data_IF_503921784736
#
_entry.id   IF_503921784736
#
_cell.length_a   1.000
_cell.length_b   1.000
_cell.length_c   1.000
_cell.angle_alpha   90.00
_cell.angle_beta   90.00
_cell.angle_gamma   90.00
#
_symmetry.space_group_name_H-M   'P 1'
#
loop_
_entity.id
_entity.type
_entity.pdbx_description
1 polymer ?
#
# COMPACT_ATOMS: atom_id res chain seq x y z
N UNK A 1 34.80 33.82 -88.05
CA UNK A 1 35.08 32.02 -88.40
C UNK A 1 35.34 32.01 -85.96
N UNK A 2 35.08 30.45 -86.25
CA UNK A 2 34.97 29.56 -84.98
C UNK A 2 33.69 29.54 -84.34
N UNK A 3 33.19 27.90 -84.27
CA UNK A 3 31.89 27.87 -83.78
C UNK A 3 32.51 27.36 -82.18
N UNK A 4 31.59 27.02 -81.00
CA UNK A 4 31.48 25.67 -80.51
C UNK A 4 30.87 25.68 -78.92
N UNK A 5 29.74 25.58 -78.51
CA UNK A 5 29.45 24.15 -78.20
C UNK A 5 29.19 24.65 -76.60
N UNK A 6 27.89 24.94 -76.02
CA UNK A 6 27.28 24.10 -74.94
C UNK A 6 27.62 23.67 -73.93
N UNK A 7 27.36 23.62 -72.52
CA UNK A 7 27.04 22.37 -72.04
C UNK A 7 26.24 23.02 -70.59
N UNK A 8 24.56 22.88 -70.32
CA UNK A 8 24.27 23.79 -69.23
C UNK A 8 23.79 22.19 -68.86
N UNK A 9 24.64 22.25 -67.56
CA UNK A 9 24.33 21.56 -65.86
C UNK A 9 23.29 22.18 -65.02
N UNK A 10 22.00 21.44 -65.12
CA UNK A 10 21.42 21.77 -64.04
C UNK A 10 21.52 20.32 -63.15
N UNK A 11 20.79 21.28 -61.65
CA UNK A 11 20.39 20.75 -60.54
C UNK A 11 21.34 19.95 -59.79
N UNK A 12 21.69 20.34 -58.03
CA UNK A 12 21.46 20.03 -57.02
C UNK A 12 21.55 20.98 -55.85
N UNK A 13 20.56 22.00 -55.92
CA UNK A 13 20.19 22.21 -54.67
C UNK A 13 19.78 20.95 -53.33
N UNK A 14 20.98 20.97 -52.57
CA UNK A 14 20.47 20.00 -51.71
C UNK A 14 20.39 21.23 -50.57
N UNK A 15 19.17 21.24 -50.08
CA UNK A 15 18.37 21.77 -49.08
C UNK A 15 19.24 20.80 -48.37
N UNK A 16 19.79 21.51 -47.14
CA UNK A 16 20.26 20.82 -45.62
C UNK A 16 19.17 21.46 -44.92
N UNK A 17 17.68 21.06 -44.78
CA UNK A 17 16.66 20.83 -43.85
C UNK A 17 17.34 20.04 -43.20
N UNK A 18 17.71 20.84 -41.12
CA UNK A 18 17.68 19.69 -40.64
C UNK A 18 16.28 19.22 -40.24
N UNK A 19 15.64 17.96 -41.01
CA UNK A 19 15.21 17.04 -40.51
C UNK A 19 15.56 17.16 -38.88
N UNK A 20 15.05 17.81 -37.83
CA UNK A 20 14.34 17.47 -36.90
C UNK A 20 13.57 16.04 -36.97
N UNK A 21 14.74 15.14 -36.58
CA UNK A 21 14.31 13.62 -36.40
C UNK A 21 13.18 14.13 -35.51
N UNK A 22 11.44 12.99 -35.55
CA UNK A 22 10.86 13.19 -34.60
C UNK A 22 11.32 12.08 -34.12
N UNK A 23 12.01 12.92 -33.12
CA UNK A 23 12.39 11.75 -31.67
C UNK A 23 11.30 11.57 -31.25
N UNK A 24 10.24 10.05 -31.94
CA UNK A 24 9.52 9.91 -31.05
C UNK A 24 10.13 9.33 -29.74
N UNK A 25 9.85 10.09 -28.61
CA UNK A 25 10.14 10.21 -27.60
C UNK A 25 9.96 8.71 -27.02
N UNK A 26 9.89 7.75 -27.23
CA UNK A 26 9.39 6.46 -26.29
C UNK A 26 8.94 7.07 -25.45
N UNK A 27 7.47 7.11 -25.03
CA UNK A 27 6.65 7.92 -24.07
C UNK A 27 7.36 6.10 -23.42
N UNK A 28 7.42 6.51 -21.69
CA UNK A 28 7.70 5.70 -20.96
C UNK A 28 6.54 5.16 -21.02
N UNK A 29 6.86 3.16 -20.48
CA UNK A 29 6.06 2.35 -20.87
C UNK A 29 4.93 1.99 -19.55
N UNK A 30 3.55 2.78 -19.64
CA UNK A 30 2.78 3.76 -18.40
C UNK A 30 1.37 3.12 -18.95
N UNK A 31 1.05 3.11 -19.86
CA UNK A 31 -0.25 2.61 -20.55
C UNK A 31 -0.18 1.01 -20.58
N UNK A 32 0.29 0.31 -19.73
CA UNK A 32 0.55 -1.22 -19.42
C UNK A 32 -0.84 -1.53 -18.96
N UNK A 33 -1.21 -0.53 -17.94
CA UNK A 33 -2.65 -0.97 -17.28
C UNK A 33 -3.72 -0.17 -17.26
N UNK A 34 -3.70 0.09 -18.76
CA UNK A 34 -4.51 1.60 -19.45
C UNK A 34 -6.32 1.52 -18.64
N UNK A 35 -6.69 -0.03 -18.47
CA UNK A 35 -8.00 -0.38 -17.62
C UNK A 35 -7.67 0.70 -15.88
N UNK A 36 -6.61 0.51 -15.35
CA UNK A 36 -6.84 1.13 -14.29
C UNK A 36 -5.61 2.21 -13.82
N UNK A 37 -4.99 2.99 -15.03
CA UNK A 37 -4.75 4.47 -15.19
C UNK A 37 -6.65 5.27 -15.43
N UNK A 38 -7.32 4.50 -16.38
CA UNK A 38 -8.73 5.65 -16.84
C UNK A 38 -9.88 5.45 -15.26
N UNK A 39 -9.49 4.37 -14.93
CA UNK A 39 -10.48 4.43 -13.50
C UNK A 39 -10.22 5.22 -13.02
N UNK A 40 -8.63 5.23 -12.05
CA UNK A 40 -7.67 5.96 -11.03
C UNK A 40 -8.10 7.60 -12.03
N UNK A 41 -7.85 7.94 -13.15
CA UNK A 41 -8.31 9.27 -13.69
C UNK A 41 -9.87 9.70 -13.17
N UNK A 42 -10.57 8.86 -13.97
CA UNK A 42 -11.80 9.10 -13.60
C UNK A 42 -12.22 9.60 -12.31
N UNK A 43 -11.81 8.53 -11.27
CA UNK A 43 -11.90 8.62 -9.52
C UNK A 43 -11.30 10.56 -9.07
N UNK A 44 -9.85 10.40 -9.63
CA UNK A 44 -9.15 11.69 -9.66
C UNK A 44 -9.92 13.04 -10.09
N UNK A 45 -10.20 13.06 -11.27
CA UNK A 45 -11.30 14.21 -11.71
C UNK A 45 -12.33 14.27 -10.54
N UNK A 46 -12.58 13.67 -10.30
CA UNK A 46 -14.04 14.18 -9.29
C UNK A 46 -13.77 15.11 -8.14
N UNK A 47 -12.66 14.95 -7.70
CA UNK A 47 -11.97 16.03 -6.89
C UNK A 47 -10.62 16.39 -6.80
N UNK A 48 -10.22 17.34 -7.56
CA UNK A 48 -8.18 17.33 -7.76
C UNK A 48 -8.22 18.43 -7.45
N UNK A 49 -7.77 18.91 -5.83
CA UNK A 49 -7.12 19.94 -5.86
C UNK A 49 -5.82 20.40 -5.92
N UNK A 50 -4.85 19.47 -6.02
CA UNK A 50 -3.91 19.50 -6.64
C UNK A 50 -3.41 19.75 -7.73
N UNK A 51 -4.69 19.23 -8.65
CA UNK A 51 -4.54 20.10 -10.42
C UNK A 51 -3.57 18.90 -11.16
N UNK A 52 -3.49 17.77 -10.49
CA UNK A 52 -2.68 16.54 -11.53
C UNK A 52 -3.13 16.57 -12.71
N UNK A 53 -2.34 16.20 -13.98
CA UNK A 53 -2.75 16.58 -15.27
C UNK A 53 -3.65 15.22 -15.41
N UNK A 54 -3.31 14.13 -14.97
CA UNK A 54 -3.51 12.96 -15.91
C UNK A 54 -2.91 11.71 -14.60
N UNK A 55 -3.65 10.97 -14.36
CA UNK A 55 -3.11 9.34 -13.52
C UNK A 55 -1.78 9.11 -14.05
N UNK A 56 -1.65 8.64 -15.56
CA UNK A 56 -0.53 8.14 -16.13
C UNK A 56 1.13 8.51 -15.78
N UNK A 57 0.98 9.81 -15.00
CA UNK A 57 1.86 10.96 -14.48
C UNK A 57 2.53 10.56 -13.62
N UNK A 58 1.67 9.86 -12.51
CA UNK A 58 2.21 9.01 -11.40
C UNK A 58 3.10 7.52 -11.70
N UNK A 59 2.83 7.27 -12.85
CA UNK A 59 3.38 6.12 -12.93
C UNK A 59 5.09 6.47 -13.93
N UNK A 60 5.28 7.36 -13.94
CA UNK A 60 6.51 7.91 -14.89
C UNK A 60 8.00 8.36 -13.92
N UNK A 61 8.69 7.60 -14.40
CA UNK A 61 10.24 8.73 -13.76
C UNK A 61 10.17 9.74 -13.58
N UNK A 62 10.61 10.26 -12.13
CA UNK A 62 10.61 11.68 -11.43
C UNK A 62 10.59 12.64 -12.79
N UNK A 63 11.55 12.79 -13.63
CA UNK A 63 11.66 13.82 -15.09
C UNK A 63 10.47 13.64 -16.06
N UNK A 64 9.61 12.87 -16.23
CA UNK A 64 8.37 12.90 -16.94
C UNK A 64 7.27 13.24 -15.92
N UNK A 65 7.08 12.27 -14.60
CA UNK A 65 5.99 12.87 -13.84
C UNK A 65 5.86 14.17 -13.72
N UNK A 66 6.69 14.50 -13.71
CA UNK A 66 6.91 16.06 -12.42
C UNK A 66 6.52 17.40 -13.86
N UNK A 67 5.91 17.06 -15.48
CA UNK A 67 5.64 17.54 -16.21
C UNK A 67 3.70 17.62 -15.76
N UNK A 68 3.19 16.80 -15.33
CA UNK A 68 1.84 16.35 -15.06
C UNK A 68 1.46 16.56 -13.26
N UNK A 69 2.38 16.41 -12.60
CA UNK A 69 2.24 16.32 -10.73
C UNK A 69 0.95 17.62 -10.38
N UNK A 70 0.94 18.41 -11.39
CA UNK A 70 0.39 19.90 -10.64
C UNK A 70 1.53 20.53 -9.98
N UNK A 71 0.18 20.44 -8.29
CA UNK A 71 1.02 21.14 -7.07
C UNK A 71 2.09 20.32 -6.55
N UNK A 72 1.86 18.93 -7.03
CA UNK A 72 2.75 18.01 -6.29
C UNK A 72 4.41 18.37 -6.45
N UNK A 73 5.22 18.86 -5.40
CA UNK A 73 6.39 19.36 -5.92
C UNK A 73 7.16 18.31 -5.61
N UNK A 74 6.89 16.97 -5.04
CA UNK A 74 7.73 15.88 -5.32
C UNK A 74 7.35 15.41 -6.26
N UNK A 75 7.89 14.20 -7.34
CA UNK A 75 7.38 13.75 -8.80
C UNK A 75 7.65 12.15 -7.80
N UNK A 76 8.35 11.78 -6.80
CA UNK A 76 8.58 10.60 -6.49
C UNK A 76 7.25 9.83 -5.73
N UNK A 77 6.46 11.05 -5.39
CA UNK A 77 5.59 10.93 -4.45
C UNK A 77 3.84 10.88 -5.30
N UNK A 78 4.48 11.53 -6.69
CA UNK A 78 3.00 11.55 -7.66
C UNK A 78 1.97 10.50 -7.60
N UNK A 79 2.66 9.16 -7.61
CA UNK A 79 1.55 8.01 -7.43
C UNK A 79 1.50 7.61 -6.35
N UNK A 80 1.46 8.13 -5.13
CA UNK A 80 0.61 8.07 -3.93
C UNK A 80 -0.53 9.07 -4.12
N UNK A 81 0.44 10.24 -3.62
CA UNK A 81 -0.80 11.48 -3.94
C UNK A 81 -2.22 11.11 -5.19
N UNK A 82 -1.72 10.95 -5.94
CA UNK A 82 -2.86 10.61 -7.55
C UNK A 82 -3.75 9.29 -6.52
N UNK A 83 -3.14 8.02 -5.95
CA UNK A 83 -4.07 7.23 -5.34
C UNK A 83 -4.82 7.20 -4.29
N UNK A 84 -4.17 7.83 -3.26
CA UNK A 84 -4.60 8.78 -2.09
C UNK A 84 -6.01 9.95 -2.55
N UNK A 85 -6.00 10.72 -3.65
CA UNK A 85 -6.78 11.72 -3.73
C UNK A 85 -7.78 10.39 -4.75
N UNK A 86 -7.50 9.66 -5.26
CA UNK A 86 -8.50 8.95 -6.31
C UNK A 86 -9.44 8.25 -4.85
N UNK A 87 -8.81 7.98 -4.10
CA UNK A 87 -9.45 6.62 -3.32
C UNK A 87 -10.22 7.24 -2.28
N UNK A 88 -9.81 8.48 -2.25
CA UNK A 88 -10.34 9.28 -0.91
C UNK A 88 -12.10 9.66 -1.54
N UNK A 89 -11.84 9.91 -2.98
CA UNK A 89 -13.28 10.53 -3.89
C UNK A 89 -13.72 9.05 -4.34
N UNK A 90 -13.25 8.32 -4.44
CA UNK A 90 -14.18 6.84 -4.01
C UNK A 90 -14.68 6.66 -3.25
N UNK A 91 -14.14 6.84 -1.88
CA UNK A 91 -14.80 6.32 -0.52
C UNK A 91 -15.70 7.31 -0.23
N UNK A 92 -15.64 8.52 -0.43
CA UNK A 92 -16.81 9.51 -0.30
C UNK A 92 -17.93 9.10 -1.50
N UNK A 93 -17.88 8.93 -2.53
CA UNK A 93 -18.90 8.12 -3.42
C UNK A 93 -19.30 6.98 -2.95
N UNK A 94 -18.87 5.57 -1.92
CA UNK A 94 -18.78 4.69 -1.91
C UNK A 94 -19.03 3.83 -3.13
N UNK A 95 -18.14 4.02 -3.57
CA UNK A 95 -17.74 3.04 -5.00
C UNK A 95 -16.60 2.47 -4.71
N UNK A 96 -16.55 0.76 -4.34
CA UNK A 96 -15.63 -0.09 -4.02
C UNK A 96 -14.83 -0.20 -5.01
N UNK A 97 -15.45 -0.64 -6.19
CA UNK A 97 -14.46 -0.42 -7.28
C UNK A 97 -13.84 0.38 -7.48
N UNK A 98 -13.71 2.35 -7.54
CA UNK A 98 -12.62 2.85 -7.49
C UNK A 98 -11.87 2.90 -6.23
N UNK A 99 -12.62 2.52 -4.93
CA UNK A 99 -11.51 2.09 -3.76
C UNK A 99 -10.26 1.35 -4.20
N UNK A 100 -10.97 0.16 -4.63
CA UNK A 100 -10.21 -0.70 -5.50
C UNK A 100 -9.23 -0.57 -6.53
N UNK A 101 -9.33 -0.02 -7.48
CA UNK A 101 -8.90 0.37 -8.47
C UNK A 101 -7.61 1.26 -7.91
N UNK A 102 -7.87 2.44 -6.89
CA UNK A 102 -6.58 3.06 -6.68
C UNK A 102 -5.68 2.36 -5.82
N UNK A 103 -6.27 1.33 -5.30
CA UNK A 103 -5.27 0.65 -4.07
C UNK A 103 -4.45 0.17 -5.29
N UNK A 104 -4.97 -0.30 -6.62
CA UNK A 104 -3.93 -1.50 -7.38
C UNK A 104 -3.23 -0.56 -8.22
N UNK A 105 -3.63 0.85 -8.39
CA UNK A 105 -2.92 1.94 -8.89
C UNK A 105 -1.51 2.08 -8.08
N UNK A 106 -1.79 2.43 -6.75
CA UNK A 106 -0.56 2.86 -5.48
C UNK A 106 0.16 1.58 -5.78
N UNK A 107 -0.24 0.10 -5.75
CA UNK A 107 1.04 -0.93 -5.99
C UNK A 107 1.26 -1.29 -7.14
N UNK A 108 0.90 -0.59 -8.26
CA UNK A 108 1.75 -1.02 -9.94
C UNK A 108 3.12 -0.04 -9.90
N UNK A 109 3.87 -0.93 -10.49
CA UNK A 109 5.22 -0.53 -10.90
C UNK A 109 5.34 0.68 -11.43
N UNK A 110 6.64 1.19 -11.08
CA UNK A 110 6.53 2.88 -11.76
C UNK A 110 7.67 2.60 -12.64
N UNK A 111 7.71 2.81 -13.83
CA UNK A 111 9.00 3.20 -15.01
C UNK A 111 9.94 3.56 -14.49
N UNK A 112 11.64 3.56 -14.28
CA UNK A 112 12.43 4.15 -13.82
C UNK A 112 13.14 4.33 -14.88
N UNK A 113 12.60 4.02 -16.25
CA UNK A 113 13.38 4.55 -17.63
C UNK A 113 14.75 3.25 -17.73
N UNK A 114 14.91 2.41 -16.43
CA UNK A 114 16.25 1.53 -16.71
C UNK A 114 15.73 0.11 -16.21
N UNK A 115 15.76 -1.02 -16.91
CA UNK A 115 15.47 -2.33 -16.33
C UNK A 115 16.21 -2.68 -15.41
N UNK A 116 15.95 -3.52 -14.13
CA UNK A 116 16.12 -3.89 -13.02
C UNK A 116 16.33 -2.65 -11.84
N UNK A 117 16.03 -1.40 -12.60
CA UNK A 117 16.28 -0.47 -11.95
C UNK A 117 15.14 0.03 -10.54
N UNK A 118 15.46 0.06 -9.10
CA UNK A 118 14.29 0.55 -8.15
C UNK A 118 14.08 1.68 -8.37
N UNK A 119 13.12 1.67 -8.39
CA UNK A 119 12.38 3.10 -7.58
C UNK A 119 12.06 3.42 -6.88
N UNK A 120 12.15 4.97 -6.52
CA UNK A 120 12.59 5.99 -5.60
C UNK A 120 11.14 5.76 -4.68
N UNK A 121 11.10 5.20 -3.35
CA UNK A 121 9.71 5.37 -2.55
C UNK A 121 9.35 6.84 -2.24
N UNK A 122 7.95 7.05 -2.19
CA UNK A 122 7.59 8.58 -1.68
C UNK A 122 7.93 8.65 -0.34
N UNK A 123 9.13 9.91 0.19
CA UNK A 123 9.18 10.13 1.12
C UNK A 123 8.32 11.40 2.00
N UNK A 124 8.03 12.40 1.03
CA UNK A 124 7.58 13.89 1.65
C UNK A 124 6.45 14.04 2.13
N UNK A 125 5.68 12.93 0.97
CA UNK A 125 3.93 12.98 1.62
C UNK A 125 3.72 12.38 2.53
N UNK A 126 2.56 12.23 3.27
CA UNK A 126 2.41 11.62 4.19
C UNK A 126 0.55 11.03 3.61
N UNK A 127 0.50 9.47 3.04
CA UNK A 127 -1.09 9.55 2.24
C UNK A 127 -2.90 9.82 3.51
N UNK A 128 -3.04 10.26 3.42
CA UNK A 128 -4.24 10.47 4.20
C UNK A 128 -5.14 9.08 4.72
N UNK A 129 -5.45 8.51 3.43
CA UNK A 129 -5.64 7.15 3.37
C UNK A 129 -4.76 6.11 4.22
N UNK A 130 -5.06 5.40 5.46
CA UNK A 130 -4.18 4.40 5.89
C UNK A 130 -3.75 3.11 4.85
N UNK A 131 -5.28 3.15 3.94
CA UNK A 131 -4.99 1.72 2.74
C UNK A 131 -4.08 2.05 2.03
N UNK A 132 -3.86 3.31 1.65
CA UNK A 132 -2.96 3.71 0.75
C UNK A 132 -1.46 3.74 1.32
N UNK A 133 -1.60 4.03 2.66
CA UNK A 133 -0.44 4.30 3.03
C UNK A 133 0.30 2.87 3.21
N UNK A 134 -0.37 2.17 3.51
CA UNK A 134 -0.18 0.52 3.76
C UNK A 134 0.60 0.32 2.83
N UNK A 135 0.40 1.09 1.30
CA UNK A 135 0.66 0.21 0.21
C UNK A 135 2.23 0.78 -0.23
N UNK A 136 3.24 0.19 -1.03
CA UNK A 136 3.91 0.53 -1.97
C UNK A 136 4.22 0.23 -3.37
N UNK A 137 5.05 0.98 -4.73
CA UNK A 137 5.21 0.18 -5.33
C UNK A 137 5.56 -1.13 -5.55
N UNK A 138 5.13 -2.13 -6.70
CA UNK A 138 5.66 -2.77 -6.71
C UNK A 138 7.66 -2.28 -7.86
N UNK A 139 8.49 -3.22 -7.51
CA UNK A 139 9.79 -2.85 -8.44
C UNK A 139 10.05 -3.65 -9.66
N UNK A 140 10.94 -3.45 -10.45
CA UNK A 140 11.18 -4.03 -11.97
C UNK A 140 11.20 -5.55 -11.66
N UNK A 141 10.88 -6.59 -11.61
CA UNK A 141 11.51 -8.13 -11.16
C UNK A 141 12.59 -8.61 -11.79
N UNK A 142 13.57 -7.88 -12.50
CA UNK A 142 14.80 -7.78 -12.81
C UNK A 142 15.84 -7.27 -11.57
N UNK A 143 15.36 -6.38 -10.87
CA UNK A 143 16.37 -5.96 -9.87
C UNK A 143 16.29 -7.18 -8.52
N UNK A 144 17.52 -6.85 -7.98
CA UNK A 144 17.53 -8.01 -7.22
C UNK A 144 16.58 -7.72 -5.83
N UNK A 145 16.03 -9.04 -5.53
CA UNK A 145 14.93 -9.00 -4.35
C UNK A 145 14.00 -8.72 -4.55
N UNK A 146 13.51 -8.22 -6.35
CA UNK A 146 12.17 -7.29 -6.62
C UNK A 146 11.13 -8.52 -6.47
N UNK A 147 11.24 -9.58 -7.23
CA UNK A 147 10.18 -10.33 -7.24
C UNK A 147 9.46 -10.52 -5.31
N UNK A 148 10.22 -10.98 -4.64
CA UNK A 148 10.10 -11.62 -3.61
C UNK A 148 9.02 -10.00 -3.18
N UNK A 149 10.02 -8.72 -2.93
CA UNK A 149 8.92 -8.01 -2.75
C UNK A 149 7.98 -7.74 -3.21
N UNK A 150 7.68 -7.72 -4.79
CA UNK A 150 6.20 -7.81 -5.50
C UNK A 150 5.57 -8.65 -4.76
N UNK A 151 5.48 -9.98 -4.30
CA UNK A 151 4.99 -10.40 -3.61
C UNK A 151 4.31 -10.66 -2.59
N UNK A 152 5.09 -9.46 -1.73
CA UNK A 152 4.69 -9.30 -0.36
C UNK A 152 3.95 -7.97 -0.25
N UNK A 153 4.08 -7.09 -1.06
CA UNK A 153 3.27 -6.19 -1.57
C UNK A 153 1.92 -6.18 -2.19
N UNK A 154 2.06 -7.27 -3.59
CA UNK A 154 0.88 -8.49 -3.91
C UNK A 154 -0.10 -8.96 -2.60
N UNK A 155 0.44 -9.58 -1.31
CA UNK A 155 -0.42 -10.00 -0.39
C UNK A 155 -1.04 -8.73 0.33
N UNK A 156 -0.02 -7.89 0.64
CA UNK A 156 -0.83 -6.32 1.40
C UNK A 156 -2.06 -5.82 0.58
N UNK A 157 -2.00 -5.57 -0.46
CA UNK A 157 -2.72 -5.41 -1.61
C UNK A 157 -3.82 -5.78 -1.69
N UNK A 158 -4.10 -7.53 -1.25
CA UNK A 158 -5.24 -7.97 -1.41
C UNK A 158 -6.11 -7.86 0.22
N UNK A 159 -4.66 -7.78 1.07
CA UNK A 159 -5.67 -7.52 2.91
C UNK A 159 -6.09 -6.00 2.18
N UNK A 160 -6.10 -5.43 1.59
CA UNK A 160 -6.41 -4.05 1.63
C UNK A 160 -7.82 -3.80 0.56
N UNK A 161 -7.82 -4.75 0.17
CA UNK A 161 -8.85 -5.05 -1.09
C UNK A 161 -10.06 -5.53 -0.53
N UNK A 162 -9.74 -6.85 0.33
CA UNK A 162 -10.37 -7.28 1.28
C UNK A 162 -10.91 -6.16 2.11
N UNK A 163 -10.14 -5.40 2.78
CA UNK A 163 -10.36 -4.73 3.61
C UNK A 163 -11.69 -3.60 3.52
N UNK A 164 -11.74 -3.04 2.51
CA UNK A 164 -12.61 -2.00 1.89
C UNK A 164 -13.80 -2.87 0.90
N UNK A 165 -13.89 -4.37 0.74
CA UNK A 165 -15.07 -4.93 0.56
C UNK A 165 -14.70 -5.22 -0.82
N UNK A 166 -13.46 -5.26 -1.58
CA UNK A 166 -13.65 -5.64 -2.89
C UNK A 166 -12.56 -7.02 -3.08
N UNK A 167 -12.79 -7.64 -4.23
CA UNK A 167 -12.40 -8.72 -4.13
C UNK A 167 -11.01 -9.31 -4.20
N UNK A 168 -9.72 -9.84 -3.52
CA UNK A 168 -8.84 -10.16 -3.11
C UNK A 168 -8.17 -10.57 -4.44
N UNK A 169 -8.83 -11.18 -5.72
CA UNK A 169 -8.17 -11.94 -6.49
C UNK A 169 -7.64 -10.58 -7.50
N UNK A 170 -8.46 -9.73 -7.60
CA UNK A 170 -7.51 -8.26 -8.39
C UNK A 170 -6.60 -7.60 -7.82
N UNK A 171 -5.77 -7.98 -6.72
CA UNK A 171 -4.48 -7.77 -6.54
C UNK A 171 -3.58 -8.10 -7.53
N UNK A 172 -3.84 -9.59 -8.08
CA UNK A 172 -2.68 -9.75 -9.14
C UNK A 172 -2.65 -8.84 -10.61
N UNK A 173 -3.95 -7.63 -10.38
CA UNK A 173 -3.73 -6.90 -11.69
C UNK A 173 -2.78 -5.92 -11.20
N UNK A 174 -1.80 -5.83 -9.82
CA UNK A 174 -0.86 -4.71 -9.87
C UNK A 174 0.55 -5.37 -10.41
N UNK A 175 0.49 -6.82 -10.36
CA UNK A 175 1.31 -7.44 -10.95
C UNK A 175 2.08 -7.09 -12.33
N UNK A 176 3.46 -7.46 -12.65
CA UNK A 176 4.30 -6.80 -13.51
C UNK A 176 4.52 -7.77 -14.73
N UNK A 177 5.47 -7.52 -15.45
CA UNK A 177 5.85 -8.33 -16.63
C UNK A 177 6.93 -9.11 -16.17
N UNK A 178 7.25 -10.48 -16.88
CA UNK A 178 8.61 -11.16 -16.52
C UNK A 178 9.44 -10.31 -16.49
N UNK A 179 10.92 -10.70 -15.70
CA UNK A 179 11.92 -10.11 -15.48
C UNK A 179 12.70 -9.69 -17.45
N UNK A 180 13.12 -8.82 -17.58
CA UNK A 180 13.73 -7.83 -18.55
C UNK A 180 15.23 -8.30 -18.94
N UNK A 181 15.78 -7.83 -19.47
CA UNK A 181 17.36 -7.91 -19.37
C UNK A 181 18.10 -7.14 -18.68
N UNK A 182 18.50 -7.23 -17.84
CA UNK A 182 19.24 -5.65 -17.48
C UNK A 182 20.03 -4.56 -17.89
N UNK A 183 20.57 -5.19 -19.48
CA UNK A 183 21.12 -4.38 -20.33
C UNK A 183 20.82 -3.82 -21.65
N UNK A 184 19.35 -4.29 -21.33
CA UNK A 184 18.36 -3.49 -22.55
C UNK A 184 18.72 -2.25 -23.14
N UNK A 185 19.08 -1.99 -24.37
CA UNK A 185 19.32 -0.50 -24.46
C UNK A 185 17.74 0.70 -24.50
N UNK A 186 16.56 0.18 -24.73
CA UNK A 186 15.00 0.78 -24.74
C UNK A 186 15.29 1.11 -23.21
N UNK A 187 15.56 -0.02 -22.18
CA UNK A 187 14.82 0.22 -20.69
C UNK A 187 13.42 -0.46 -21.08
N UNK A 188 12.53 -0.93 -22.03
CA UNK A 188 11.62 -1.11 -21.71
C UNK A 188 11.35 -2.78 -21.36
N UNK A 189 12.62 -3.47 -21.19
CA UNK A 189 12.55 -4.70 -21.31
C UNK A 189 10.87 -5.88 -21.94
N UNK A 190 10.29 -6.55 -20.91
CA UNK A 190 9.48 -7.72 -21.43
C UNK A 190 7.86 -6.80 -21.80
N UNK A 191 7.87 -5.35 -21.15
CA UNK A 191 6.90 -4.13 -21.16
C UNK A 191 6.20 -3.62 -22.28
N UNK A 192 4.30 -3.38 -22.30
CA UNK A 192 4.37 -3.31 -23.72
C UNK A 192 3.35 -1.67 -23.62
N UNK A 193 2.95 -1.10 -23.85
CA UNK A 193 2.41 0.44 -24.28
C UNK A 193 1.57 0.82 -24.85
N UNK A 194 0.00 0.81 -24.77
CA UNK A 194 -0.56 0.83 -25.75
C UNK A 194 -2.25 1.79 -24.92
N UNK A 195 -2.19 3.10 -25.21
CA UNK A 195 -3.02 3.81 -24.60
C UNK A 195 -4.65 3.36 -25.62
N UNK A 196 -4.12 3.15 -26.42
CA UNK A 196 -5.61 2.92 -27.11
C UNK A 196 -6.37 1.28 -27.24
N UNK A 197 -5.73 0.57 -26.03
CA UNK A 197 -6.10 -0.59 -25.06
C UNK A 197 -6.65 -0.84 -24.01
N UNK A 198 -8.18 0.12 -24.12
CA UNK A 198 -8.72 0.04 -22.84
C UNK A 198 -8.30 -1.48 -21.73
N UNK A 199 -8.30 -2.54 -22.11
CA UNK A 199 -7.53 -3.21 -21.37
C UNK A 199 -6.95 -3.24 -20.61
N UNK A 200 -5.50 -2.48 -20.94
CA UNK A 200 -4.40 -3.03 -20.73
C UNK A 200 -3.82 -3.76 -21.51
N UNK A 201 -2.62 -3.55 -22.45
CA UNK A 201 -2.04 -4.47 -23.00
C UNK A 201 -1.10 -5.43 -22.08
N UNK A 202 -1.11 -5.30 -21.27
CA UNK A 202 -0.43 -6.23 -20.14
C UNK A 202 -1.32 -7.84 -20.41
N UNK A 203 -2.92 -7.19 -20.12
CA UNK A 203 -3.94 -8.09 -19.86
C UNK A 203 -4.29 -8.61 -21.23
N UNK A 204 -4.33 -7.79 -21.87
CA UNK A 204 -5.11 -8.21 -23.95
C UNK A 204 -4.02 -9.33 -24.20
N UNK A 205 -2.59 -9.12 -24.03
CA UNK A 205 -1.38 -9.85 -24.74
C UNK A 205 -1.29 -10.96 -23.80
N UNK A 206 -1.74 -11.01 -22.73
CA UNK A 206 -1.31 -12.34 -21.51
C UNK A 206 0.31 -11.83 -20.68
N UNK A 207 0.52 -11.05 -21.03
CA UNK A 207 2.21 -10.45 -20.35
C UNK A 207 2.28 -10.62 -19.28
N UNK A 208 1.52 -10.42 -18.24
CA UNK A 208 1.30 -10.18 -16.66
C UNK A 208 1.87 -11.71 -16.31
N UNK A 209 2.72 -11.38 -15.39
CA UNK A 209 3.42 -12.87 -14.57
C UNK A 209 2.49 -12.51 -13.10
N UNK A 210 1.56 -12.78 -12.63
CA UNK A 210 0.92 -12.89 -11.42
C UNK A 210 1.94 -13.22 -10.32
N UNK A 211 1.98 -12.70 -9.46
CA UNK A 211 2.91 -12.38 -7.84
C UNK A 211 2.35 -13.40 -7.13
N UNK A 212 0.94 -14.19 -7.06
CA UNK A 212 0.57 -14.94 -6.16
C UNK A 212 -0.36 -15.49 -6.98
N UNK A 213 -0.61 -17.16 -6.33
CA UNK A 213 -1.46 -17.97 -6.48
C UNK A 213 -2.61 -18.15 -5.59
N UNK A 214 -3.86 -18.40 -5.99
CA UNK A 214 -5.10 -18.30 -5.29
C UNK A 214 -5.17 -18.55 -3.89
N UNK A 215 -4.53 -19.31 -3.32
CA UNK A 215 -4.26 -20.12 -2.67
C UNK A 215 -3.48 -19.55 -1.66
N UNK A 216 -2.62 -18.45 -1.80
CA UNK A 216 -1.25 -17.40 -1.24
C UNK A 216 -2.46 -16.05 -1.33
N UNK A 217 -3.71 -15.30 -2.28
CA UNK A 217 -4.45 -14.72 -1.56
C UNK A 217 -5.34 -14.94 -0.93
N UNK A 218 -5.98 -16.44 -0.88
CA UNK A 218 -6.74 -16.89 0.55
C UNK A 218 -6.22 -17.01 1.54
N UNK A 219 -4.76 -17.13 2.07
CA UNK A 219 -4.11 -16.88 3.11
C UNK A 219 -3.88 -15.31 3.50
N UNK A 220 -3.29 -14.58 2.80
CA UNK A 220 -3.34 -13.23 2.57
C UNK A 220 -4.39 -12.63 3.32
N UNK A 221 -5.11 -12.93 3.04
CA UNK A 221 -6.77 -12.11 3.39
C UNK A 221 -7.71 -13.00 4.66
N UNK A 222 -7.33 -14.19 5.00
CA UNK A 222 -8.10 -14.47 6.13
C UNK A 222 -7.73 -14.31 7.45
N UNK A 223 -7.20 -13.14 7.51
CA UNK A 223 -7.25 -12.60 8.96
C UNK A 223 -8.48 -11.60 8.90
N UNK A 224 -8.50 -10.26 7.39
CA UNK A 224 -9.48 -9.83 7.73
C UNK A 224 -10.68 -10.10 7.12
N UNK A 225 -11.46 -11.52 6.59
CA UNK A 225 -12.43 -11.92 6.54
C UNK A 225 -12.96 -12.55 7.79
N UNK A 226 -11.39 -12.87 8.75
CA UNK A 226 -12.06 -13.13 10.10
C UNK A 226 -12.72 -11.95 10.83
N UNK A 227 -12.08 -10.92 10.63
CA UNK A 227 -12.46 -9.57 11.84
C UNK A 227 -14.03 -9.33 10.93
N UNK A 228 -14.37 -9.33 9.70
CA UNK A 228 -15.56 -8.55 8.91
C UNK A 228 -16.84 -9.71 9.56
N UNK A 229 -16.65 -11.21 9.73
CA UNK A 229 -17.16 -12.05 10.33
C UNK A 229 -17.49 -11.80 11.37
N UNK A 230 -16.31 -11.39 12.62
CA UNK A 230 -16.94 -10.88 13.75
C UNK A 230 -17.86 -10.03 14.15
N UNK A 231 -17.42 -8.87 12.98
CA UNK A 231 -18.34 -7.42 13.63
C UNK A 231 -19.71 -7.71 12.55
N UNK A 232 -19.71 -8.93 11.67
CA UNK A 232 -21.32 -9.34 11.22
C UNK A 232 -22.17 -10.34 12.61
N UNK A 233 -21.14 -10.65 13.37
CA UNK A 233 -21.72 -11.39 14.18
C UNK A 233 -22.35 -10.46 15.50
N UNK A 234 -21.52 -9.55 16.10
CA UNK A 234 -21.92 -8.35 17.03
C UNK A 234 -23.08 -7.56 16.65
N UNK A 235 -22.92 -7.08 15.03
CA UNK A 235 -24.31 -6.78 14.41
C UNK A 235 -25.56 -7.77 14.59
N UNK A 236 -25.65 -8.70 14.75
CA UNK A 236 -26.92 -9.49 15.31
C UNK A 236 -27.28 -9.70 16.42
N UNK A 237 -26.15 -9.51 17.09
CA UNK A 237 -26.21 -9.38 18.57
C UNK A 237 -27.21 -8.25 19.16
N UNK A 238 -26.83 -7.02 18.78
CA UNK A 238 -27.15 -5.72 18.55
C UNK A 238 -28.57 -5.92 17.94
N UNK A 239 -28.49 -6.17 16.65
CA UNK A 239 -30.31 -6.45 16.48
C UNK A 239 -31.50 -7.08 17.08
N UNK A 240 -30.29 -8.30 17.89
CA UNK A 240 -31.50 -9.52 18.90
C UNK A 240 -31.87 -8.49 20.20
N UNK A 241 -31.37 -7.19 20.45
CA UNK A 241 -31.50 -6.37 21.72
C UNK A 241 -32.56 -5.51 21.37
N UNK A 242 -32.87 -4.83 20.28
CA UNK A 242 -33.90 -4.33 19.85
C UNK A 242 -35.05 -4.14 19.84
N UNK A 243 -35.22 -5.85 19.70
CA UNK A 243 -36.58 -6.49 19.69
C UNK A 243 -37.09 -6.91 20.95
N UNK A 244 -36.35 -7.00 22.11
CA UNK A 244 -36.71 -7.32 23.51
C UNK A 244 -37.13 -5.68 24.17
N UNK A 245 -37.15 -4.39 23.85
CA UNK A 245 -37.52 -3.51 24.53
C UNK A 245 -38.42 -3.04 24.39
N UNK A 246 -39.83 -3.82 24.44
CA UNK A 246 -40.93 -3.26 24.69
C UNK A 246 -42.07 -4.64 25.77
N UNK A 247 -41.67 -4.52 27.39
CA UNK A 247 -42.71 -4.40 27.79
C UNK A 247 -42.06 -4.03 29.13
N UNK A 248 -42.78 -3.44 29.93
CA UNK A 248 -42.49 -2.35 31.33
C UNK A 248 -42.70 -3.70 32.05
N UNK A 249 -41.92 -3.68 33.46
CA UNK A 249 -42.37 -4.28 34.53
C UNK A 249 -40.76 -4.30 35.40
N UNK A 250 -40.84 -3.24 36.73
CA UNK A 250 -39.95 -2.82 38.21
C UNK A 250 -39.93 -4.05 38.49
N UNK A 251 -38.91 -4.57 38.81
CA UNK A 251 -38.56 -5.04 40.37
C UNK A 251 -37.24 -5.24 40.86
N UNK A 252 -36.63 -5.29 42.32
CA UNK A 252 -35.28 -5.37 42.85
C UNK A 252 -34.97 -6.96 42.57
N UNK A 253 -33.59 -6.67 42.71
CA UNK A 253 -33.17 -7.95 43.23
C UNK A 253 -32.64 -9.45 42.52
N UNK A 254 -30.95 -9.12 41.78
CA UNK A 254 -30.36 -10.55 42.51
C UNK A 254 -28.92 -10.36 41.74
N UNK A 255 -27.67 -10.17 42.60
CA UNK A 255 -26.77 -10.17 41.50
C UNK A 255 -26.31 -11.49 41.03
N UNK A 256 -26.28 -11.43 39.75
CA UNK A 256 -25.74 -12.45 39.08
C UNK A 256 -24.15 -12.16 38.88
N UNK A 257 -23.09 -12.96 39.80
CA UNK A 257 -21.71 -13.11 39.53
C UNK A 257 -21.36 -14.13 38.13
N UNK A 258 -20.74 -14.43 37.00
CA UNK A 258 -20.24 -14.81 36.37
C UNK A 258 -19.63 -14.31 34.79
N UNK A 259 -18.84 -13.44 34.50
CA UNK A 259 -17.02 -14.38 34.53
C UNK A 259 -16.55 -13.16 35.10
N UNK A 260 -16.11 -12.81 36.46
CA UNK A 260 -14.84 -12.24 36.60
C UNK A 260 -13.91 -13.73 36.76
N UNK A 261 -13.03 -14.41 35.43
CA UNK A 261 -12.56 -15.19 35.81
C UNK A 261 -11.57 -15.34 34.37
N UNK A 262 -10.55 -14.02 34.65
CA UNK A 262 -9.17 -14.07 33.35
C UNK A 262 -8.14 -13.53 34.03
N UNK A 263 -8.21 -13.13 34.93
CA UNK A 263 -7.20 -12.20 35.80
C UNK A 263 -5.78 -13.50 36.42
N UNK A 264 -5.94 -14.19 36.32
CA UNK A 264 -5.10 -15.47 36.89
C UNK A 264 -4.18 -15.99 35.15
N UNK A 265 -3.81 -15.38 34.41
CA UNK A 265 -2.73 -16.41 33.49
C UNK A 265 -2.15 -15.36 32.27
N UNK A 266 -2.83 -14.12 32.32
CA UNK A 266 -2.26 -13.35 31.17
C UNK A 266 -0.73 -13.18 30.84
N UNK A 267 -0.12 -13.17 32.04
CA UNK A 267 1.77 -13.66 31.86
C UNK A 267 2.31 -14.40 30.94
N UNK A 268 1.50 -15.75 31.42
CA UNK A 268 1.96 -17.24 30.41
C UNK A 268 1.16 -17.17 29.19
N UNK A 269 0.44 -16.39 28.63
CA UNK A 269 0.41 -16.46 27.67
C UNK A 269 1.69 -15.73 26.71
N UNK A 270 2.47 -15.40 26.93
CA UNK A 270 3.95 -14.42 26.85
C UNK A 270 4.42 -15.79 26.62
N UNK A 271 4.80 -17.02 27.93
CA UNK A 271 5.70 -17.61 28.22
C UNK A 271 6.46 -16.82 28.92
N UNK A 272 7.84 -17.06 28.78
CA UNK A 272 8.86 -16.12 29.63
C UNK A 272 8.78 -14.73 28.93
N UNK A 273 8.30 -14.39 27.95
CA UNK A 273 8.80 -12.70 27.89
C UNK A 273 7.79 -11.77 28.85
N UNK A 274 8.55 -10.96 28.41
CA UNK A 274 7.26 -9.27 29.32
C UNK A 274 7.27 -8.56 28.46
N UNK A 275 5.58 -8.71 27.23
CA UNK A 275 5.82 -7.53 26.15
C UNK A 275 5.51 -5.93 26.69
N UNK A 276 5.23 -6.03 28.05
CA UNK A 276 5.09 -4.68 28.55
C UNK A 276 5.57 -3.62 27.99
N UNK A 277 4.69 -2.51 27.62
CA UNK A 277 5.52 -1.04 27.61
C UNK A 277 5.71 -0.34 28.43
N UNK A 278 7.15 0.57 28.58
CA UNK A 278 6.81 1.86 29.35
C UNK A 278 6.40 2.80 29.16
N UNK A 279 5.70 3.86 29.43
CA UNK A 279 5.54 5.37 29.02
C UNK A 279 6.60 6.27 30.12
N UNK A 280 7.23 7.53 29.70
CA UNK A 280 8.32 8.21 30.68
C UNK A 280 9.51 8.20 29.86
N UNK A 281 10.23 9.06 30.94
CA UNK A 281 11.79 9.35 30.21
C UNK A 281 12.57 7.82 30.15
N UNK A 282 13.01 7.59 28.85
CA UNK A 282 13.25 6.19 28.91
C UNK A 282 14.71 6.13 29.12
N UNK A 283 15.15 4.58 29.29
CA UNK A 283 16.86 4.52 29.26
C UNK A 283 17.76 5.09 28.47
N UNK A 284 17.30 5.36 27.32
CA UNK A 284 18.38 5.49 25.49
C UNK A 284 18.41 6.96 25.79
N UNK A 285 18.46 7.61 27.10
CA UNK A 285 19.05 8.84 27.30
C UNK A 285 18.21 9.99 26.46
N UNK A 286 16.83 9.91 25.72
CA UNK A 286 16.55 10.54 25.62
C UNK A 286 15.41 11.96 26.98
N UNK A 287 15.55 13.01 26.40
CA UNK A 287 15.13 13.77 27.38
C UNK A 287 13.67 13.99 28.05
N UNK A 288 12.60 13.29 27.47
CA UNK A 288 11.42 13.67 26.18
C UNK A 288 10.95 12.31 27.08
N UNK A 289 9.46 12.17 27.45
CA UNK A 289 8.65 11.17 27.67
C UNK A 289 8.40 10.22 26.42
N UNK A 290 9.09 8.79 26.35
CA UNK A 290 8.57 7.88 25.28
C UNK A 290 8.30 6.36 25.62
N UNK A 291 7.85 6.16 24.66
CA UNK A 291 7.19 4.64 24.89
C UNK A 291 8.74 3.77 24.95
N UNK A 292 8.95 2.75 25.67
CA UNK A 292 9.85 1.74 25.82
C UNK A 292 9.62 0.02 26.16
N UNK A 293 10.26 -0.64 25.46
CA UNK A 293 10.06 -1.92 25.85
C UNK A 293 9.99 -2.49 27.37
N UNK A 294 9.13 -2.45 28.25
CA UNK A 294 9.45 -3.18 29.89
C UNK A 294 10.55 -4.11 30.06
N UNK A 295 11.14 -5.09 28.53
CA UNK A 295 11.84 -6.00 29.00
C UNK A 295 12.58 -5.44 27.45
N UNK A 296 13.90 -5.06 27.93
CA UNK A 296 15.05 -4.34 27.14
C UNK A 296 15.99 -5.28 27.24
N UNK A 297 15.94 -6.48 27.56
CA UNK A 297 17.24 -7.76 26.87
C UNK A 297 16.03 -8.60 26.11
N UNK A 298 15.14 -8.96 25.69
CA UNK A 298 14.43 -9.39 24.96
C UNK A 298 14.10 -8.97 23.55
N UNK A 299 13.54 -7.63 24.26
CA UNK A 299 12.97 -6.71 22.98
C UNK A 299 14.07 -5.51 23.38
N UNK A 300 15.25 -5.92 22.65
CA UNK A 300 16.48 -4.60 22.49
C UNK A 300 16.11 -3.56 21.12
N UNK A 301 15.22 -2.65 21.76
CA UNK A 301 14.66 -1.26 20.67
C UNK A 301 14.83 -0.22 21.25
N UNK A 302 15.14 1.13 20.62
CA UNK A 302 15.76 2.30 21.57
C UNK A 302 13.89 2.68 21.93
N UNK A 303 13.98 3.94 22.83
CA UNK A 303 12.47 4.48 22.84
C UNK A 303 12.20 5.24 21.24
N UNK A 304 10.51 5.32 21.44
CA UNK A 304 9.97 6.00 20.25
C UNK A 304 8.79 6.96 20.57
N UNK A 305 8.67 8.36 19.83
CA UNK A 305 7.47 9.32 20.43
C UNK A 305 6.07 8.70 20.24
N UNK A 306 5.98 7.27 18.97
CA UNK A 306 4.68 7.26 19.03
C UNK A 306 4.53 5.59 18.97
N UNK A 307 3.78 5.27 20.06
CA UNK A 307 3.36 3.75 20.50
C UNK A 307 3.52 2.79 19.61
N UNK A 308 3.21 2.71 18.46
CA UNK A 308 3.29 2.23 17.17
C UNK A 308 4.08 1.38 16.91
N UNK A 309 5.26 1.92 17.38
CA UNK A 309 6.76 1.45 16.88
C UNK A 309 7.20 0.83 17.95
N UNK A 310 6.90 0.83 18.77
CA UNK A 310 7.07 -0.01 19.75
C UNK A 310 6.35 -1.10 20.39
N UNK A 311 5.29 -1.06 20.09
CA UNK A 311 3.84 -2.17 20.40
C UNK A 311 4.37 -3.43 19.14
N UNK A 312 4.74 -2.34 17.45
CA UNK A 312 4.51 -3.47 16.74
C UNK A 312 5.59 -4.39 16.95
N UNK A 313 7.23 -3.53 17.10
CA UNK A 313 8.09 -4.46 17.25
C UNK A 313 8.28 -5.07 18.20
N UNK A 314 7.57 -5.14 19.43
CA UNK A 314 7.29 -6.07 20.27
C UNK A 314 6.61 -7.27 19.58
N UNK A 315 5.01 -7.00 19.02
CA UNK A 315 3.90 -8.09 18.69
C UNK A 315 5.17 -8.93 17.36
N UNK A 316 5.64 -7.89 16.81
CA UNK A 316 6.75 -9.29 15.75
C UNK A 316 7.83 -10.61 16.30
N UNK A 317 7.98 -9.39 17.10
CA UNK A 317 8.99 -10.13 17.80
C UNK A 317 8.83 -11.38 18.98
N UNK A 318 7.69 -11.33 19.54
CA UNK A 318 7.19 -12.48 20.06
C UNK A 318 6.93 -14.07 19.57
N UNK A 319 6.50 -14.25 18.77
CA UNK A 319 6.41 -15.60 18.12
C UNK A 319 8.00 -15.95 18.13
N UNK A 320 8.95 -15.01 17.13
CA UNK A 320 10.34 -15.85 17.30
C UNK A 320 11.21 -15.85 18.96
N UNK A 321 10.90 -14.87 19.44
CA UNK A 321 11.67 -15.17 20.54
C UNK A 321 11.01 -15.49 21.59
N UNK A 322 9.88 -16.14 21.92
CA UNK A 322 8.86 -16.46 23.16
C UNK A 322 8.30 -17.40 23.03
N UNK A 323 8.10 -18.31 21.90
CA UNK A 323 7.68 -19.50 21.63
C UNK A 323 6.02 -19.54 22.14
N UNK A 324 5.44 -18.32 21.88
CA UNK A 324 3.74 -18.11 21.81
C UNK A 324 3.04 -18.74 21.17
N UNK A 325 1.75 -19.23 21.55
CA UNK A 325 0.98 -19.30 20.91
C UNK A 325 0.21 -18.66 19.28
N UNK A 326 -0.24 -18.96 18.28
CA UNK A 326 -1.28 -17.89 17.54
C UNK A 326 -2.16 -17.10 18.11
N UNK A 327 -2.46 -17.50 19.21
CA UNK A 327 -3.59 -16.46 20.26
C UNK A 327 -2.83 -15.78 21.00
N UNK A 328 -1.56 -15.96 21.00
CA UNK A 328 -1.16 -15.33 22.09
C UNK A 328 -0.36 -13.54 20.94
N UNK A 329 -0.27 -14.08 19.73
CA UNK A 329 0.38 -13.19 19.23
C UNK A 329 -1.27 -12.46 18.61
N UNK A 330 -2.24 -12.79 18.04
CA UNK A 330 -3.06 -12.24 17.99
C UNK A 330 -3.67 -11.21 19.27
N UNK A 331 -3.43 -11.22 20.33
CA UNK A 331 -3.69 -10.63 21.77
C UNK A 331 -3.23 -9.41 21.92
N UNK A 332 -1.51 -10.17 21.12
CA UNK A 332 -0.64 -8.66 21.14
C UNK A 332 -0.85 -7.50 19.73
N UNK A 333 -1.49 -8.20 18.67
CA UNK A 333 -1.80 -7.19 17.85
C UNK A 333 -2.92 -6.24 18.35
N UNK A 334 -4.05 -7.09 19.02
CA UNK A 334 -5.60 -6.80 19.84
C UNK A 334 -4.78 -5.51 20.34
N UNK A 335 -3.83 -5.55 21.43
CA UNK A 335 -3.26 -4.76 22.03
C UNK A 335 -2.89 -3.62 21.20
N UNK A 336 -1.79 -3.49 19.99
CA UNK A 336 -1.00 -2.53 19.42
C UNK A 336 -2.24 -1.82 18.97
N UNK A 337 -3.73 -2.74 17.91
CA UNK A 337 -4.89 -1.92 18.01
C UNK A 337 -5.60 -0.51 19.05
N UNK A 338 -5.13 -1.49 20.29
CA UNK A 338 -6.31 -0.64 21.64
C UNK A 338 -5.35 0.75 21.77
N UNK A 339 -4.24 0.50 21.58
CA UNK A 339 -3.30 1.61 21.51
C UNK A 339 -3.35 2.69 20.62
N UNK A 340 -4.02 2.02 19.71
CA UNK A 340 -3.58 3.15 18.11
C UNK A 340 -4.50 4.75 18.56
N UNK A 341 -4.07 5.69 18.53
CA UNK A 341 -4.72 6.98 18.33
C UNK A 341 -4.61 7.53 19.92
N UNK A 342 -4.08 6.68 21.00
CA UNK A 342 -4.31 7.75 21.92
C UNK A 342 -2.36 8.00 22.43
N UNK A 343 -2.44 8.29 23.63
CA UNK A 343 -1.06 8.94 23.91
C UNK A 343 -0.55 9.04 25.16
N UNK A 344 0.55 9.35 25.22
CA UNK A 344 1.35 8.90 26.31
C UNK A 344 0.59 8.06 27.79
N UNK A 345 0.89 8.06 28.74
CA UNK A 345 0.68 6.90 29.54
C UNK A 345 -0.57 6.05 29.59
N UNK A 346 -1.75 6.85 28.16
CA UNK A 346 -3.16 6.51 28.46
C UNK A 346 -2.80 5.14 27.15
N UNK A 347 -1.90 5.28 26.17
CA UNK A 347 -1.85 4.28 24.82
C UNK A 347 -0.92 3.00 25.53
N UNK A 348 0.20 3.20 26.33
CA UNK A 348 0.87 2.29 27.15
C UNK A 348 -0.18 1.25 28.02
N UNK A 349 -0.90 2.04 28.98
CA UNK A 349 -1.92 1.36 29.74
C UNK A 349 -3.02 0.49 28.50
N UNK A 350 -3.28 1.38 27.84
CA UNK A 350 -4.35 0.30 26.67
C UNK A 350 -3.61 -0.59 26.20
N UNK A 351 -2.11 -0.88 26.19
CA UNK A 351 -1.56 -2.05 25.33
C UNK A 351 -1.75 -2.86 26.59
N UNK A 352 -1.04 -2.27 27.52
CA UNK A 352 -1.01 -3.42 28.69
C UNK A 352 -2.38 -3.67 29.19
N UNK A 353 -3.10 -3.20 29.46
CA UNK A 353 -4.88 -3.49 30.01
C UNK A 353 -4.95 -5.00 28.72
N UNK A 354 -4.67 -4.32 27.75
CA UNK A 354 -5.13 -5.13 26.43
C UNK A 354 -4.52 -7.05 26.57
N UNK A 355 -3.56 -7.09 27.01
CA UNK A 355 -2.64 -7.81 27.18
C UNK A 355 -2.63 -9.00 28.39
N UNK A 356 -3.43 -7.80 29.22
CA UNK A 356 -3.87 -8.41 30.98
C UNK A 356 -2.85 -8.20 31.75
N UNK A 357 -2.29 -7.53 31.54
CA UNK A 357 -0.56 -7.07 32.52
C UNK A 357 -1.12 -5.56 33.54
#
# INVERSE_FOLDING_TARGET
MKHSIIALAFIGAVAARPTALLTKREVPQEHSHENIVAAVNTALQLNNPDNIQDAVFGLLGAAAAIKGAGNIADADCLQQATADQAFTNAKAAGDITGMTNALIFRALERNTGTVGLASVPCQSITAVNPEIAALQQHQDPAGTGAQDLNKQIAAELARQIAAVGGDPTLANEASTFAPGQVDDPTGAGNSCDDADDAAGCINSQKLRVDDLSNDEITAAVADVQAGASANATQAAAAANQTAAADCEGAADGEAAAGNAEAAGNAQSAFGACNPAINFGIPSDGRQQDAFEPADLATFNHGSALNIAVISNFICSQLSSKCSISADAANLCDTAAAAATGLSGQQAADAFNSALGL
#
